data_IF_650243603872
#
_entry.id   IF_650243603872
#
_cell.length_a   1.000
_cell.length_b   1.000
_cell.length_c   1.000
_cell.angle_alpha   90.00
_cell.angle_beta   90.00
_cell.angle_gamma   90.00
#
_symmetry.space_group_name_H-M   'P 1'
#
loop_
_entity.id
_entity.type
_entity.pdbx_description
1 polymer ?
#
# COMPACT_ATOMS: atom_id res chain seq x y z
N UNK A 1 64.22 7.71 43.00
CA UNK A 1 63.48 7.96 41.79
C UNK A 1 63.12 6.53 41.78
N UNK A 2 62.18 5.45 41.64
CA UNK A 2 62.14 4.24 41.38
C UNK A 2 60.34 4.51 40.65
N UNK A 3 60.55 3.28 39.08
CA UNK A 3 59.99 3.59 38.29
C UNK A 3 59.05 1.84 38.89
N UNK A 4 57.67 2.05 38.84
CA UNK A 4 57.29 0.23 38.97
C UNK A 4 57.29 -0.16 37.42
N UNK A 5 57.34 -1.61 37.86
CA UNK A 5 57.44 -2.16 36.43
C UNK A 5 56.09 -2.95 36.16
N UNK A 6 55.55 -3.05 35.22
CA UNK A 6 54.63 -3.13 33.92
C UNK A 6 54.66 -4.65 34.12
N UNK A 7 53.50 -5.43 34.22
CA UNK A 7 53.31 -6.61 34.06
C UNK A 7 52.81 -7.23 32.57
N UNK A 8 53.60 -7.54 31.74
CA UNK A 8 53.02 -8.29 30.17
C UNK A 8 52.23 -9.41 30.17
N UNK A 9 51.06 -9.03 29.57
CA UNK A 9 49.52 -10.21 29.19
C UNK A 9 50.28 -11.12 28.29
N UNK A 10 49.65 -11.73 28.50
CA UNK A 10 49.87 -13.27 27.52
C UNK A 10 49.43 -13.05 26.00
N UNK A 11 49.76 -13.21 25.21
CA UNK A 11 49.19 -12.71 23.60
C UNK A 11 48.09 -14.14 23.25
N UNK A 12 47.14 -14.52 23.28
CA UNK A 12 46.13 -15.23 23.08
C UNK A 12 46.16 -15.62 21.26
N UNK A 13 46.49 -17.00 21.03
CA UNK A 13 46.40 -16.96 19.59
C UNK A 13 44.96 -16.50 19.21
N UNK A 14 45.14 -15.77 18.21
CA UNK A 14 44.18 -15.33 17.09
C UNK A 14 43.69 -16.50 16.39
N UNK A 15 42.20 -17.21 16.36
CA UNK A 15 41.01 -18.22 15.89
C UNK A 15 40.77 -17.56 14.78
N UNK A 16 41.34 -18.33 13.62
CA UNK A 16 40.37 -17.65 12.02
C UNK A 16 39.29 -18.11 12.36
N UNK A 17 38.07 -16.59 12.91
CA UNK A 17 37.13 -17.14 12.48
C UNK A 17 36.46 -16.66 10.99
N UNK A 18 36.24 -17.98 10.15
CA UNK A 18 35.71 -18.28 9.25
C UNK A 18 34.18 -17.82 9.25
N UNK A 19 33.81 -17.10 8.66
CA UNK A 19 31.88 -16.38 8.92
C UNK A 19 31.71 -18.18 8.74
N UNK A 20 30.50 -18.55 9.02
CA UNK A 20 29.23 -19.81 9.03
C UNK A 20 28.52 -19.19 7.62
N UNK A 21 28.46 -20.36 6.82
CA UNK A 21 28.02 -20.12 5.18
C UNK A 21 26.51 -19.73 5.70
N UNK A 22 25.51 -18.64 5.35
CA UNK A 22 24.79 -18.19 5.27
C UNK A 22 23.34 -19.18 4.44
N UNK A 23 22.78 -19.66 5.73
CA UNK A 23 21.90 -19.99 5.23
C UNK A 23 20.97 -19.70 3.84
N UNK A 24 21.09 -19.87 2.68
CA UNK A 24 20.26 -19.97 1.13
C UNK A 24 19.09 -20.09 1.60
N UNK A 25 18.16 -18.58 1.37
CA UNK A 25 16.73 -18.73 1.80
C UNK A 25 16.49 -19.05 -0.01
N UNK A 26 15.08 -19.88 0.42
CA UNK A 26 14.72 -20.66 -0.98
C UNK A 26 14.11 -19.33 -1.49
N UNK A 27 14.74 -19.46 -2.76
CA UNK A 27 14.48 -18.18 -4.60
C UNK A 27 12.86 -18.67 -4.49
N UNK A 28 12.15 -17.59 -3.89
CA UNK A 28 11.34 -17.47 -4.06
C UNK A 28 10.91 -16.98 -5.46
N UNK A 29 10.25 -17.80 -6.00
CA UNK A 29 9.89 -17.61 -7.67
C UNK A 29 9.02 -16.69 -7.74
N UNK A 30 9.79 -15.15 -7.43
CA UNK A 30 9.26 -13.99 -8.44
C UNK A 30 8.14 -13.37 -9.58
N UNK A 31 7.88 -15.00 -9.75
CA UNK A 31 6.92 -15.56 -11.03
C UNK A 31 5.29 -15.38 -10.16
N UNK A 32 5.31 -14.97 -8.89
CA UNK A 32 3.95 -15.83 -8.21
C UNK A 32 3.52 -14.09 -7.80
N UNK A 33 3.66 -13.10 -8.25
CA UNK A 33 3.47 -12.11 -7.91
C UNK A 33 2.65 -11.71 -9.62
N UNK A 34 1.69 -12.25 -9.67
CA UNK A 34 0.54 -12.66 -10.71
C UNK A 34 -0.49 -11.29 -9.61
N UNK A 35 0.20 -10.29 -9.00
CA UNK A 35 -0.29 -8.85 -8.63
C UNK A 35 -1.14 -8.52 -10.22
N UNK A 36 -2.29 -9.24 -9.57
CA UNK A 36 -3.78 -9.25 -10.46
C UNK A 36 -3.89 -7.69 -10.63
N UNK A 37 -3.26 -6.88 -11.88
CA UNK A 37 -3.53 -5.17 -11.78
C UNK A 37 -4.85 -4.74 -11.57
N UNK A 38 -4.96 -4.03 -10.73
CA UNK A 38 -6.44 -3.90 -10.25
C UNK A 38 -7.31 -3.50 -11.06
N UNK A 39 -6.45 -2.77 -12.23
CA UNK A 39 -6.76 -1.95 -13.42
C UNK A 39 -7.03 -3.15 -14.45
N UNK A 40 -6.59 -3.97 -14.75
CA UNK A 40 -6.58 -4.73 -15.63
C UNK A 40 -8.01 -5.68 -15.37
N UNK A 41 -8.04 -5.95 -14.11
CA UNK A 41 -9.61 -6.91 -13.85
C UNK A 41 -10.52 -6.23 -14.43
N UNK A 42 -10.51 -5.00 -13.20
CA UNK A 42 -11.50 -3.60 -13.40
C UNK A 42 -11.92 -3.65 -14.58
N UNK A 43 -11.37 -3.14 -15.74
CA UNK A 43 -11.58 -3.21 -17.04
C UNK A 43 -12.12 -4.02 -17.84
N UNK A 44 -12.09 -5.33 -17.33
CA UNK A 44 -12.46 -6.60 -18.02
C UNK A 44 -14.17 -6.86 -17.25
N UNK A 45 -14.22 -6.09 -16.28
CA UNK A 45 -15.60 -7.00 -15.88
C UNK A 45 -16.72 -5.64 -16.28
N UNK A 46 -17.58 -6.77 -16.53
CA UNK A 46 -18.87 -5.84 -17.21
C UNK A 46 -19.73 -4.65 -16.10
N UNK A 47 -20.11 -3.51 -15.99
CA UNK A 47 -20.80 -2.52 -14.89
C UNK A 47 -22.11 -3.53 -15.06
N UNK A 48 -22.51 -3.71 -13.51
CA UNK A 48 -23.98 -3.74 -13.28
C UNK A 48 -24.43 -2.30 -12.79
N UNK A 49 -25.32 -1.52 -13.93
CA UNK A 49 -25.63 -0.47 -13.27
C UNK A 49 -26.46 0.08 -12.05
N UNK A 50 -27.73 -1.02 -11.85
CA UNK A 50 -28.30 -1.09 -10.76
C UNK A 50 -27.70 -1.06 -9.26
N UNK A 51 -26.03 -2.13 -9.43
CA UNK A 51 -25.64 -2.19 -8.12
C UNK A 51 -25.01 -1.17 -7.69
N UNK A 52 -23.84 -0.52 -9.30
CA UNK A 52 -23.16 0.68 -9.38
C UNK A 52 -23.59 1.80 -8.68
N UNK A 53 -24.83 2.45 -9.26
CA UNK A 53 -25.13 3.66 -8.45
C UNK A 53 -25.72 3.06 -7.27
N UNK A 54 -26.20 2.48 -6.43
CA UNK A 54 -26.44 2.28 -5.48
C UNK A 54 -24.55 2.49 -4.99
N UNK A 55 -23.75 1.50 -4.99
CA UNK A 55 -22.49 1.16 -4.19
C UNK A 55 -21.93 2.96 -4.61
N UNK A 56 -21.83 3.00 -5.56
CA UNK A 56 -21.11 4.84 -5.95
C UNK A 56 -21.84 5.94 -4.88
N UNK A 57 -22.78 5.69 -4.73
CA UNK A 57 -23.61 6.88 -3.74
C UNK A 57 -23.34 6.32 -2.33
N UNK A 58 -23.28 5.23 -1.85
CA UNK A 58 -22.73 4.84 -0.95
C UNK A 58 -20.98 5.08 -0.65
N UNK A 59 -20.21 4.62 -1.24
CA UNK A 59 -18.81 5.39 -1.52
C UNK A 59 -18.93 7.07 -1.55
N UNK A 60 -19.79 7.52 -2.08
CA UNK A 60 -19.31 9.12 -2.12
C UNK A 60 -19.84 9.50 -0.73
N UNK A 61 -20.96 8.94 -0.28
CA UNK A 61 -21.38 9.82 0.58
C UNK A 61 -20.48 9.43 2.68
N UNK A 62 -19.65 8.14 2.50
CA UNK A 62 -18.79 7.76 3.12
C UNK A 62 -17.55 8.69 2.77
N UNK A 63 -17.22 9.12 1.76
CA UNK A 63 -16.03 10.16 1.45
C UNK A 63 -15.76 11.50 1.07
N UNK A 64 -17.51 11.76 1.31
CA UNK A 64 -17.93 13.76 0.63
C UNK A 64 -17.25 14.61 1.43
N UNK A 65 -17.04 13.72 3.03
CA UNK A 65 -15.93 14.98 3.76
C UNK A 65 -15.01 15.56 3.84
N UNK A 66 -13.74 14.68 2.67
CA UNK A 66 -12.45 14.88 2.23
C UNK A 66 -12.34 15.87 1.72
N UNK A 67 -12.80 16.66 0.90
CA UNK A 67 -12.70 18.36 0.37
C UNK A 67 -11.95 18.02 -1.01
N UNK A 68 -11.40 16.72 -1.58
CA UNK A 68 -11.03 16.53 -2.75
C UNK A 68 -12.00 15.86 -3.52
N UNK A 69 -11.37 16.36 -4.72
CA UNK A 69 -12.11 15.96 -6.27
C UNK A 69 -12.05 14.05 -5.96
N UNK A 70 -13.52 13.80 -5.70
CA UNK A 70 -13.38 11.84 -5.85
C UNK A 70 -14.23 11.63 -7.00
N UNK A 71 -13.85 11.06 -7.69
CA UNK A 71 -14.15 9.96 -8.74
C UNK A 71 -14.50 8.54 -8.41
N UNK A 72 -15.80 8.01 -9.03
CA UNK A 72 -15.92 6.61 -8.36
C UNK A 72 -16.57 5.70 -9.75
N UNK A 73 -16.22 4.67 -9.79
CA UNK A 73 -16.67 3.82 -11.07
C UNK A 73 -16.93 2.44 -10.61
N UNK A 74 -17.72 2.07 -10.64
CA UNK A 74 -18.44 0.94 -10.31
C UNK A 74 -18.65 -0.26 -11.29
N UNK A 75 -18.22 -1.59 -11.16
CA UNK A 75 -18.44 -2.42 -12.29
C UNK A 75 -19.05 -3.82 -11.39
N UNK A 76 -19.12 -4.87 -11.41
CA UNK A 76 -19.76 -5.85 -10.48
C UNK A 76 -19.57 -6.04 -9.42
N UNK A 77 -18.44 -6.45 -9.25
CA UNK A 77 -17.49 -6.79 -7.78
C UNK A 77 -16.79 -5.43 -7.34
N UNK A 78 -16.08 -4.36 -8.10
CA UNK A 78 -15.17 -3.84 -8.03
C UNK A 78 -15.65 -2.47 -8.29
N UNK A 79 -14.85 -1.70 -7.16
CA UNK A 79 -15.17 -0.10 -7.67
C UNK A 79 -13.64 0.66 -7.67
N UNK A 80 -13.17 1.63 -9.00
CA UNK A 80 -12.16 2.02 -9.25
C UNK A 80 -12.44 3.44 -8.26
N UNK A 81 -12.01 4.02 -7.53
CA UNK A 81 -11.86 5.48 -7.01
C UNK A 81 -10.37 5.70 -7.46
N UNK A 82 -10.96 6.94 -7.78
CA UNK A 82 -9.99 8.64 -8.30
C UNK A 82 -9.68 9.35 -7.59
N UNK A 83 -8.88 9.56 -6.35
CA UNK A 83 -8.61 11.26 -5.84
C UNK A 83 -7.88 12.21 -6.42
N UNK A 84 -8.03 13.38 -6.54
CA UNK A 84 -7.43 14.41 -6.91
C UNK A 84 -7.09 15.40 -5.80
N UNK A 85 -5.89 15.99 -5.60
CA UNK A 85 -5.52 17.22 -5.01
C UNK A 85 -4.30 17.18 -4.71
N UNK A 86 -4.00 18.14 -3.18
CA UNK A 86 -3.11 18.52 -2.79
C UNK A 86 -2.70 17.49 -1.91
N UNK A 87 -0.86 17.25 -1.35
CA UNK A 87 -0.36 16.39 -0.72
C UNK A 87 -1.23 15.95 0.72
N UNK A 88 -1.54 17.12 1.69
CA UNK A 88 -2.58 17.09 2.23
C UNK A 88 -4.09 15.95 2.38
N UNK A 89 -4.19 16.81 1.22
CA UNK A 89 -5.78 16.14 0.89
C UNK A 89 -5.60 14.62 0.22
N UNK A 90 -4.86 14.53 0.23
CA UNK A 90 -4.70 12.87 -0.63
C UNK A 90 -4.27 12.43 1.14
N UNK A 91 -3.56 12.31 1.52
CA UNK A 91 -3.07 11.90 2.55
C UNK A 91 -4.44 11.84 3.76
N UNK A 92 -5.49 12.67 3.82
CA UNK A 92 -6.39 12.70 4.73
C UNK A 92 -7.23 11.85 4.06
N UNK A 93 -7.33 11.83 2.80
CA UNK A 93 -7.96 10.53 1.72
C UNK A 93 -7.58 9.29 2.41
N UNK A 94 -6.55 9.06 2.49
CA UNK A 94 -5.85 7.61 2.60
C UNK A 94 -6.20 7.16 3.86
N UNK A 95 -6.10 8.36 4.75
CA UNK A 95 -6.67 8.24 6.69
C UNK A 95 -7.92 7.81 6.42
N UNK A 96 -8.85 8.59 5.55
CA UNK A 96 -10.17 7.99 5.97
C UNK A 96 -10.56 6.48 5.34
N UNK A 97 -9.89 6.01 3.93
CA UNK A 97 -10.19 5.05 3.45
C UNK A 97 -10.06 4.01 4.63
N UNK A 98 -8.93 4.16 5.20
CA UNK A 98 -8.30 3.36 6.30
C UNK A 98 -8.91 3.03 7.48
N UNK A 99 -9.69 3.96 7.46
CA UNK A 99 -10.52 3.92 8.54
C UNK A 99 -11.62 3.22 8.93
N UNK A 100 -12.12 2.36 10.32
CA UNK A 100 -13.63 1.25 10.10
C UNK A 100 -14.40 1.84 9.58
N UNK A 101 -14.49 3.59 9.27
CA UNK A 101 -15.91 4.09 9.40
C UNK A 101 -15.86 4.32 7.98
N UNK A 102 -14.24 4.36 7.29
CA UNK A 102 -14.56 4.49 5.61
C UNK A 102 -14.77 2.94 4.75
N UNK A 103 -13.52 2.89 3.89
CA UNK A 103 -13.80 1.57 3.49
C UNK A 103 -13.53 0.58 3.68
N UNK A 104 -12.56 0.34 4.64
CA UNK A 104 -12.02 -0.76 5.06
C UNK A 104 -12.89 -1.91 5.31
N UNK A 105 -14.23 -1.09 6.34
CA UNK A 105 -15.48 -1.47 6.74
C UNK A 105 -16.25 -1.65 6.33
N UNK A 106 -16.38 -1.18 4.93
CA UNK A 106 -17.38 -1.75 3.95
C UNK A 106 -17.07 -1.98 2.29
N UNK A 107 -16.00 -2.66 1.82
CA UNK A 107 -15.79 -3.33 1.08
C UNK A 107 -15.12 -4.47 1.49
N UNK A 108 -14.63 -5.70 0.71
CA UNK A 108 -13.94 -6.79 1.35
C UNK A 108 -12.89 -6.37 1.20
N UNK A 109 -12.05 -5.87 0.14
CA UNK A 109 -10.40 -5.60 0.35
C UNK A 109 -10.36 -4.48 -0.52
N UNK A 110 -9.42 -4.14 -0.57
CA UNK A 110 -9.03 -2.41 -1.25
C UNK A 110 -7.58 -3.02 -1.51
N UNK A 111 -6.94 -2.17 -2.50
CA UNK A 111 -6.11 -2.33 -3.39
C UNK A 111 -5.97 -0.87 -3.50
N UNK A 112 -4.58 -0.26 -3.37
CA UNK A 112 -4.08 0.98 -3.32
C UNK A 112 -3.18 1.26 -4.13
N UNK A 113 -2.89 2.31 -5.31
CA UNK A 113 -2.07 2.33 -5.91
C UNK A 113 -1.07 3.29 -5.45
N UNK A 114 0.01 3.46 -5.99
CA UNK A 114 1.31 4.72 -5.13
C UNK A 114 0.47 5.96 -5.57
N UNK A 115 0.33 7.15 -5.11
CA UNK A 115 0.33 8.48 -5.87
C UNK A 115 1.01 8.91 -6.87
N UNK A 116 0.33 9.61 -7.67
CA UNK A 116 0.81 9.78 -8.84
C UNK A 116 0.84 11.13 -8.92
N UNK A 117 2.29 11.84 -8.96
CA UNK A 117 1.76 13.30 -9.11
C UNK A 117 2.28 13.92 -10.32
N UNK A 118 0.94 14.78 -11.16
CA UNK A 118 0.88 15.67 -12.06
C UNK A 118 1.98 16.80 -12.46
N UNK A 119 1.77 17.06 -13.88
CA UNK A 119 2.69 18.44 -14.01
C UNK A 119 2.30 19.73 -13.38
N UNK A 120 0.88 19.68 -12.95
CA UNK A 120 0.15 20.73 -12.31
C UNK A 120 0.80 20.94 -10.63
N UNK A 121 0.98 19.53 -10.22
CA UNK A 121 1.53 19.75 -8.57
C UNK A 121 0.52 19.00 -7.76
N UNK A 122 -0.80 18.81 -8.63
CA UNK A 122 -1.52 18.34 -7.87
C UNK A 122 -1.15 16.17 -8.01
N UNK A 123 -1.88 15.82 -6.91
CA UNK A 123 -1.30 14.23 -7.07
C UNK A 123 -2.42 13.31 -7.01
N UNK A 124 -2.54 12.49 -7.74
CA UNK A 124 -3.94 11.27 -8.07
C UNK A 124 -3.40 10.23 -6.71
N UNK A 125 -4.17 9.70 -6.00
CA UNK A 125 -4.42 8.28 -5.82
C UNK A 125 -5.04 7.52 -6.50
N UNK A 126 -5.22 6.80 -6.90
CA UNK A 126 -6.21 5.49 -7.42
C UNK A 126 -6.08 4.29 -6.09
N UNK A 127 -7.66 3.81 -5.73
CA UNK A 127 -7.49 2.93 -4.87
C UNK A 127 -8.90 2.20 -5.81
N UNK A 128 -8.82 0.76 -5.31
CA UNK A 128 -9.57 -0.18 -6.08
C UNK A 128 -10.69 -0.97 -4.94
N UNK A 129 -11.51 -0.93 -4.43
CA UNK A 129 -12.01 -1.26 -3.56
C UNK A 129 -12.93 -2.51 -3.84
N UNK A 130 -12.81 -4.16 -3.82
CA UNK A 130 -13.52 -5.15 -3.65
C UNK A 130 -14.44 -5.14 -2.98
N UNK A 131 -15.83 -5.98 -3.42
CA UNK A 131 -16.40 -6.64 -2.92
C UNK A 131 -17.14 -8.24 -3.20
N UNK A 132 -17.27 -8.41 -1.81
CA UNK A 132 -17.88 -9.99 -2.19
C UNK A 132 -19.50 -9.44 -2.65
N UNK A 133 -19.96 -11.06 -3.62
CA UNK A 133 -21.57 -10.83 -3.76
C UNK A 133 -21.92 -12.11 -3.80
#
# INVERSE_FOLDING_TARGET
MRAPTEPALPSMPSVPSEPPPRPELPAQDSSALATTNGAEAFASEPRDPAWATRTEGAIRDRLTSLGTKLETECHQTRCKLVLDGGNAEVSKALARIESANGLVGFASSIVLTAPEQRADGTMVLRAFAIFER
#
